data_IF_709704287867
#
_entry.id   IF_709704287867
#
_cell.length_a   1.000
_cell.length_b   1.000
_cell.length_c   1.000
_cell.angle_alpha   90.00
_cell.angle_beta   90.00
_cell.angle_gamma   90.00
#
_symmetry.space_group_name_H-M   'P 1'
#
loop_
_entity.id
_entity.type
_entity.pdbx_description
1 polymer ?
#
# COMPACT_ATOMS: atom_id res chain seq x y z
N UNK A 1 6.51 16.83 -18.38
CA UNK A 1 5.88 17.52 -17.23
C UNK A 1 7.52 17.66 -15.80
N UNK A 2 7.77 18.74 -15.76
CA UNK A 2 9.06 18.76 -14.70
C UNK A 2 8.47 19.19 -13.51
N UNK A 3 8.29 17.77 -12.89
CA UNK A 3 7.83 18.04 -11.60
C UNK A 3 9.16 18.86 -10.97
N UNK A 4 8.53 19.58 -10.17
CA UNK A 4 9.87 20.58 -9.63
C UNK A 4 10.52 20.04 -7.97
N UNK A 5 10.96 18.95 -8.35
CA UNK A 5 12.09 18.15 -7.52
C UNK A 5 13.44 18.24 -7.75
N UNK A 6 13.72 19.06 -9.14
CA UNK A 6 15.05 19.01 -9.85
C UNK A 6 15.68 20.46 -9.78
N UNK A 7 15.46 21.26 -8.11
CA UNK A 7 15.80 22.40 -7.83
C UNK A 7 16.34 21.96 -6.82
N UNK A 8 17.21 21.56 -6.07
CA UNK A 8 17.91 21.35 -4.89
C UNK A 8 18.80 22.25 -4.40
N UNK A 9 18.90 23.37 -3.50
CA UNK A 9 19.44 24.41 -2.85
C UNK A 9 20.96 23.87 -2.26
N UNK A 10 21.95 24.53 -1.92
CA UNK A 10 22.98 24.39 -1.11
C UNK A 10 23.01 23.41 0.28
N UNK A 11 21.48 23.91 1.05
CA UNK A 11 21.03 22.86 2.02
C UNK A 11 20.42 21.67 1.46
N UNK A 12 20.27 21.30 0.72
CA UNK A 12 19.18 20.08 0.36
C UNK A 12 20.24 18.63 0.48
N UNK A 13 20.52 18.60 2.12
CA UNK A 13 21.14 17.33 1.69
C UNK A 13 20.99 16.90 3.81
N UNK A 14 20.87 15.77 3.77
CA UNK A 14 20.42 14.92 4.94
C UNK A 14 21.38 15.09 5.91
N UNK A 15 21.29 15.93 7.07
CA UNK A 15 21.70 15.83 8.50
C UNK A 15 22.28 14.67 8.95
N UNK A 16 21.07 13.93 9.09
CA UNK A 16 21.11 12.71 10.16
C UNK A 16 19.28 11.70 10.17
N UNK A 17 19.84 10.39 9.84
CA UNK A 17 18.80 9.67 10.19
C UNK A 17 18.92 8.91 11.18
N UNK A 18 17.45 8.98 11.70
CA UNK A 18 17.36 8.40 13.49
C UNK A 18 16.27 7.35 12.77
N UNK A 19 16.41 5.89 13.19
CA UNK A 19 15.34 4.94 12.83
C UNK A 19 15.08 4.46 14.15
N UNK A 20 13.42 4.17 14.48
CA UNK A 20 12.86 3.53 15.04
C UNK A 20 11.90 2.30 14.72
N UNK A 21 11.51 1.09 15.71
CA UNK A 21 10.65 0.35 15.77
C UNK A 21 9.66 0.61 14.62
N UNK A 22 8.99 1.94 14.62
CA UNK A 22 7.85 2.18 13.86
C UNK A 22 7.96 3.32 12.34
N UNK A 23 9.66 3.78 12.35
CA UNK A 23 9.39 4.89 11.53
C UNK A 23 10.63 5.33 11.59
N UNK A 24 11.22 6.42 10.95
CA UNK A 24 12.50 6.63 11.28
C UNK A 24 12.15 8.66 10.99
N UNK A 25 13.47 9.49 11.57
CA UNK A 25 13.28 10.70 11.58
C UNK A 25 14.52 11.16 10.70
N UNK A 26 14.04 12.18 9.81
CA UNK A 26 14.98 12.39 8.54
C UNK A 26 15.23 13.84 8.98
N UNK A 27 16.48 14.20 9.33
CA UNK A 27 17.15 15.92 9.44
C UNK A 27 17.74 15.97 8.30
N UNK A 28 17.07 17.36 7.72
CA UNK A 28 17.50 18.04 6.48
C UNK A 28 17.89 19.46 6.88
N UNK A 29 19.01 20.46 6.18
CA UNK A 29 19.53 21.21 6.07
C UNK A 29 18.08 22.43 5.18
N UNK A 30 17.71 21.84 4.54
CA UNK A 30 16.34 23.11 4.07
C UNK A 30 14.80 22.51 4.28
N UNK A 31 14.38 23.42 5.19
CA UNK A 31 13.21 23.49 5.04
C UNK A 31 12.27 23.31 4.25
N UNK A 32 12.68 23.67 2.81
CA UNK A 32 11.73 23.44 1.79
C UNK A 32 11.96 21.75 1.04
N UNK A 33 12.81 21.23 1.11
CA UNK A 33 13.27 20.16 1.04
C UNK A 33 12.22 19.08 1.79
N UNK A 34 12.89 19.55 3.01
CA UNK A 34 11.36 18.93 4.30
C UNK A 34 10.17 18.33 4.01
N UNK A 35 9.50 19.66 3.06
CA UNK A 35 8.36 19.81 3.01
C UNK A 35 8.09 19.15 1.52
N UNK A 36 8.67 19.32 0.67
CA UNK A 36 8.35 19.01 -0.43
C UNK A 36 8.59 17.31 -0.40
N UNK A 37 9.47 16.32 0.19
CA UNK A 37 9.73 15.02 0.88
C UNK A 37 8.40 15.00 1.30
N UNK A 38 7.86 15.37 2.55
CA UNK A 38 6.61 14.86 3.07
C UNK A 38 5.16 14.86 2.31
N UNK A 39 5.42 16.19 1.27
CA UNK A 39 4.08 16.15 0.36
C UNK A 39 4.40 15.06 -1.17
N UNK A 40 5.59 14.42 -1.69
CA UNK A 40 5.58 13.38 -2.42
C UNK A 40 5.20 12.42 -1.85
N UNK A 41 5.71 12.23 -0.92
CA UNK A 41 5.46 10.67 -0.18
C UNK A 41 3.78 10.35 0.21
N UNK A 42 3.36 11.58 1.03
CA UNK A 42 1.62 12.00 1.02
C UNK A 42 0.77 11.91 -0.28
N UNK A 43 1.57 12.38 -1.30
CA UNK A 43 0.78 12.25 -2.80
C UNK A 43 0.94 10.83 -3.26
N UNK A 44 1.96 9.82 -2.85
CA UNK A 44 1.85 8.97 -3.38
C UNK A 44 0.93 7.64 -2.08
N UNK A 45 1.21 8.29 -1.16
CA UNK A 45 0.88 6.50 0.01
C UNK A 45 -0.16 7.55 1.16
N UNK A 46 -0.92 8.70 0.63
CA UNK A 46 -1.63 8.87 1.47
C UNK A 46 -1.06 9.38 2.82
N UNK A 47 -1.96 9.28 4.17
CA UNK A 47 -1.86 9.79 5.52
C UNK A 47 -1.66 10.84 5.65
N UNK A 48 -1.31 11.11 6.89
CA UNK A 48 -1.67 13.05 8.18
C UNK A 48 -0.84 13.37 8.15
N UNK A 49 -0.50 14.56 7.73
CA UNK A 49 0.67 15.53 7.81
C UNK A 49 0.13 16.37 8.74
N UNK A 50 1.06 16.53 9.85
CA UNK A 50 0.94 17.45 10.75
C UNK A 50 2.49 18.35 11.00
N UNK A 51 2.18 19.63 10.95
CA UNK A 51 3.06 20.88 10.69
C UNK A 51 3.70 21.47 12.32
N UNK A 52 4.64 21.90 12.54
CA UNK A 52 5.19 22.62 14.03
C UNK A 52 6.20 22.98 14.29
N UNK A 53 6.41 24.26 14.77
CA UNK A 53 7.53 25.33 14.11
C UNK A 53 7.99 25.92 15.52
N UNK A 54 9.43 25.10 16.10
CA UNK A 54 9.99 25.62 17.30
C UNK A 54 10.62 26.98 16.96
N UNK A 55 10.97 28.16 17.93
CA UNK A 55 11.27 29.51 17.95
C UNK A 55 12.82 28.69 18.78
N UNK A 56 14.06 28.98 17.67
CA UNK A 56 15.70 28.06 18.58
C UNK A 56 16.41 29.20 18.58
N UNK A 57 16.39 30.60 18.26
CA UNK A 57 17.46 31.56 17.99
C UNK A 57 16.83 32.87 17.66
N UNK A 58 17.39 34.29 17.65
CA UNK A 58 16.95 34.99 16.71
C UNK A 58 18.48 36.05 17.08
N UNK A 59 19.04 36.04 15.55
CA UNK A 59 20.27 36.79 14.98
C UNK A 59 20.16 37.88 14.35
N UNK A 60 20.53 39.24 14.29
CA UNK A 60 20.11 40.57 13.53
C UNK A 60 18.18 40.72 13.76
N UNK A 61 17.70 40.53 14.73
CA UNK A 61 16.74 40.62 14.73
C UNK A 61 15.75 39.58 13.82
N UNK A 62 16.27 38.99 12.92
CA UNK A 62 15.19 37.61 12.54
C UNK A 62 15.38 36.27 13.38
N UNK A 63 14.14 35.79 13.40
CA UNK A 63 13.59 34.88 14.31
C UNK A 63 14.21 33.34 13.55
N UNK A 64 14.65 32.87 14.59
CA UNK A 64 15.35 31.34 13.82
C UNK A 64 14.33 30.35 13.97
N UNK A 65 13.98 29.34 13.11
CA UNK A 65 12.76 28.39 13.56
C UNK A 65 13.09 27.35 13.33
N UNK A 66 13.05 26.08 13.73
CA UNK A 66 13.04 24.64 13.78
C UNK A 66 11.59 24.38 13.30
N UNK A 67 11.83 23.51 12.16
CA UNK A 67 10.20 22.77 11.72
C UNK A 67 10.40 21.43 11.76
N UNK A 68 9.05 20.88 12.31
CA UNK A 68 8.78 19.47 12.33
C UNK A 68 7.71 19.28 11.32
N UNK A 69 7.49 18.33 10.51
CA UNK A 69 7.06 17.70 9.76
C UNK A 69 6.58 16.61 9.70
N UNK A 70 5.36 15.77 10.64
CA UNK A 70 4.98 15.09 11.25
C UNK A 70 4.74 14.29 10.14
N UNK A 71 4.75 13.58 9.71
CA UNK A 71 3.69 12.40 8.13
C UNK A 71 3.55 10.85 8.91
N UNK A 72 2.13 10.72 8.99
CA UNK A 72 1.78 9.38 9.47
C UNK A 72 1.33 8.88 8.46
N UNK A 73 2.00 7.62 7.99
CA UNK A 73 1.42 6.80 6.81
C UNK A 73 -0.01 6.03 7.46
N UNK A 74 -0.68 5.48 6.53
CA UNK A 74 -2.32 4.92 6.59
C UNK A 74 -1.56 3.40 7.06
N UNK A 75 -2.47 2.99 7.80
CA UNK A 75 -2.21 1.05 8.43
C UNK A 75 -2.05 0.47 6.67
N UNK A 76 -2.97 0.66 5.56
CA UNK A 76 -3.13 0.08 4.36
C UNK A 76 -2.99 1.34 3.21
N UNK A 77 -2.72 0.78 2.17
CA UNK A 77 -2.49 1.42 1.05
C UNK A 77 -3.68 0.54 0.10
N UNK A 78 -3.47 1.40 -0.94
CA UNK A 78 -4.82 0.95 -2.36
C UNK A 78 -3.93 -0.02 -2.52
N UNK A 79 -4.52 -1.51 -3.13
CA UNK A 79 -4.06 -2.45 -3.62
C UNK A 79 -3.52 -3.18 -2.89
N UNK A 80 -3.47 -2.91 -1.23
CA UNK A 80 -3.19 -3.93 -0.24
C UNK A 80 -4.10 -5.13 -0.22
N UNK A 81 -4.07 -6.33 0.22
CA UNK A 81 -4.99 -7.20 0.25
C UNK A 81 -4.90 -7.76 1.48
N UNK A 82 -6.46 -7.57 2.65
CA UNK A 82 -6.35 -7.48 4.07
C UNK A 82 -7.06 -8.70 4.14
N UNK A 83 -7.47 -9.16 5.28
CA UNK A 83 -7.56 -10.61 6.40
C UNK A 83 -8.90 -9.85 7.10
N UNK A 84 -10.39 -9.89 6.99
CA UNK A 84 -11.11 -9.27 7.94
C UNK A 84 -12.65 -10.08 7.98
N UNK A 85 -12.80 -10.17 9.11
CA UNK A 85 -14.40 -11.12 9.57
C UNK A 85 -14.62 -12.52 8.70
N UNK A 86 -13.31 -13.05 8.19
CA UNK A 86 -13.48 -14.43 7.34
C UNK A 86 -12.95 -14.01 5.80
N UNK A 87 -13.58 -12.51 5.41
CA UNK A 87 -12.68 -12.00 3.96
C UNK A 87 -12.10 -11.63 3.40
N UNK A 88 -11.55 -11.94 2.37
CA UNK A 88 -9.86 -11.74 1.92
C UNK A 88 -10.35 -10.34 0.75
N UNK A 89 -9.54 -9.50 1.70
CA UNK A 89 -10.76 -8.01 0.32
C UNK A 89 -9.37 -7.07 -0.29
N UNK A 90 -9.16 -6.82 -1.23
CA UNK A 90 -8.52 -6.33 -2.16
C UNK A 90 -8.57 -4.51 -2.08
N UNK A 91 -7.85 -3.80 -0.95
CA UNK A 91 -8.30 -2.19 -1.33
C UNK A 91 -8.63 -1.34 -2.36
N UNK A 92 -9.20 -1.00 -2.85
CA UNK A 92 -9.57 -0.39 -3.99
C UNK A 92 -9.59 1.57 -3.54
N UNK A 93 -10.11 1.84 -2.59
CA UNK A 93 -9.99 2.90 -2.34
C UNK A 93 -10.12 3.19 -0.67
N UNK A 94 -9.11 4.28 -0.38
CA UNK A 94 -8.90 4.70 1.11
C UNK A 94 -9.28 6.18 1.12
N UNK A 95 -10.50 6.46 2.11
CA UNK A 95 -10.41 7.81 2.25
C UNK A 95 -11.65 7.84 3.63
N UNK A 96 -12.39 8.44 4.33
CA UNK A 96 -13.68 8.18 5.49
C UNK A 96 -13.80 6.86 5.52
N UNK A 97 -13.39 6.54 4.57
CA UNK A 97 -14.03 4.55 4.48
C UNK A 97 -13.30 4.15 3.41
N UNK A 98 -13.13 2.81 3.64
CA UNK A 98 -12.19 1.93 3.19
C UNK A 98 -13.42 0.79 2.22
N UNK A 99 -13.21 1.08 1.01
CA UNK A 99 -13.69 0.34 -0.20
C UNK A 99 -12.72 -0.61 -0.82
N UNK A 100 -12.81 -1.89 -0.67
CA UNK A 100 -12.45 -2.81 -1.06
C UNK A 100 -13.10 -3.67 -2.30
N UNK A 101 -12.92 -4.99 -2.56
CA UNK A 101 -13.23 -5.98 -3.28
C UNK A 101 -13.27 -7.28 -2.77
N UNK A 102 -14.09 -8.54 -2.64
CA UNK A 102 -13.79 -9.40 -1.84
C UNK A 102 -13.38 -10.06 -3.10
N UNK A 103 -12.33 -11.19 -3.22
CA UNK A 103 -11.75 -11.66 -3.58
C UNK A 103 -12.20 -13.16 -3.84
N UNK A 104 -13.24 -13.63 -2.99
CA UNK A 104 -13.73 -14.83 -3.20
C UNK A 104 -15.31 -14.60 -4.11
N UNK A 105 -16.11 -13.40 -3.97
CA UNK A 105 -17.23 -13.45 -4.73
C UNK A 105 -17.09 -11.88 -5.52
N UNK A 106 -16.66 -11.06 -5.30
CA UNK A 106 -15.87 -10.09 -6.69
C UNK A 106 -17.22 -8.89 -5.91
N UNK A 107 -17.62 -9.18 -4.99
CA UNK A 107 -18.63 -8.12 -4.50
C UNK A 107 -17.50 -6.77 -3.73
N UNK A 108 -18.72 -5.62 -4.28
CA UNK A 108 -17.88 -4.28 -3.35
C UNK A 108 -18.16 -4.31 -2.09
N UNK A 109 -17.06 -4.60 -0.93
CA UNK A 109 -17.13 -4.17 0.27
C UNK A 109 -16.79 -2.60 1.28
N UNK A 110 -17.65 -2.21 1.31
CA UNK A 110 -17.25 -0.58 2.55
C UNK A 110 -17.35 -1.04 3.44
N UNK A 111 -15.94 -1.09 4.17
CA UNK A 111 -15.32 -1.21 5.81
C UNK A 111 -15.70 0.49 6.33
N UNK A 112 -16.04 0.83 7.22
CA UNK A 112 -15.66 1.81 8.35
C UNK A 112 -14.48 1.59 8.77
N UNK A 113 -13.80 3.03 8.48
CA UNK A 113 -12.52 3.34 9.21
C UNK A 113 -12.08 3.85 10.85
N UNK A 114 -12.96 2.88 11.25
CA UNK A 114 -12.84 2.90 13.13
C UNK A 114 -11.37 2.36 13.29
N UNK A 115 -10.96 2.97 14.60
CA UNK A 115 -9.49 2.65 15.35
C UNK A 115 -9.80 1.25 15.19
N UNK A 116 -11.16 0.52 16.21
CA UNK A 116 -10.97 -0.46 16.83
C UNK A 116 -11.59 -2.07 15.65
N UNK A 117 -12.42 -1.73 14.47
CA UNK A 117 -11.98 -2.50 13.29
C UNK A 117 -10.85 -2.17 12.32
N UNK A 118 -10.13 -1.06 12.26
CA UNK A 118 -8.76 -1.04 11.55
C UNK A 118 -8.03 -1.77 12.33
N UNK A 119 -8.42 -2.17 13.98
CA UNK A 119 -7.08 -3.28 14.55
C UNK A 119 -7.26 -4.91 14.28
N UNK A 120 -8.75 -4.93 14.24
CA UNK A 120 -8.69 -6.28 13.43
C UNK A 120 -8.35 -6.86 12.28
N UNK A 121 -8.36 -5.74 10.66
CA UNK A 121 -7.75 -5.72 9.66
C UNK A 121 -6.01 -6.44 9.88
N UNK A 122 -5.98 -7.07 9.10
CA UNK A 122 -4.49 -7.89 8.94
C UNK A 122 -4.33 -7.78 7.59
N UNK A 123 -3.16 -7.20 7.28
CA UNK A 123 -2.42 -7.04 5.40
C UNK A 123 -1.85 -8.67 5.32
N UNK A 124 -2.50 -9.07 4.85
CA UNK A 124 -1.91 -10.40 3.99
C UNK A 124 -1.17 -9.95 2.89
N UNK A 125 -1.08 -9.07 1.96
CA UNK A 125 0.01 -8.96 0.67
C UNK A 125 -0.80 -7.84 0.26
N UNK A 126 0.49 -7.56 -0.86
CA UNK A 126 -0.53 -6.59 -2.23
C UNK A 126 -0.21 -7.04 -3.24
N UNK A 127 -1.52 -6.43 -4.61
CA UNK A 127 -1.45 -7.17 -5.35
C UNK A 127 0.50 -6.78 -6.06
N UNK A 128 0.31 -5.87 -5.98
CA UNK A 128 1.95 -5.76 -6.08
C UNK A 128 2.79 -6.90 -6.07
N UNK A 129 2.76 -7.31 -5.40
CA UNK A 129 3.47 -9.07 -5.18
C UNK A 129 3.42 -9.92 -5.67
N UNK A 130 2.41 -9.77 -6.70
CA UNK A 130 1.44 -10.97 -7.58
C UNK A 130 2.73 -11.93 -8.57
N UNK A 131 2.79 -12.62 -8.50
CA UNK A 131 3.17 -13.65 -10.07
C UNK A 131 2.24 -13.90 -10.59
N UNK A 132 2.83 -13.94 -12.06
CA UNK A 132 1.96 -14.96 -13.12
C UNK A 132 2.32 -16.21 -13.19
N UNK A 133 1.70 -17.66 -13.08
CA UNK A 133 2.03 -18.90 -12.99
C UNK A 133 0.66 -19.38 -13.86
N UNK A 134 1.39 -20.89 -14.26
CA UNK A 134 0.50 -21.67 -15.23
C UNK A 134 -1.07 -22.42 -14.33
N UNK A 135 -2.19 -22.26 -14.96
CA UNK A 135 -3.24 -22.58 -14.49
C UNK A 135 -3.29 -23.85 -15.13
N UNK A 136 -3.26 -25.02 -14.51
CA UNK A 136 -2.94 -26.64 -14.63
C UNK A 136 -3.87 -27.11 -15.10
N UNK A 137 -5.49 -26.85 -14.02
CA UNK A 137 -6.64 -27.57 -14.10
C UNK A 137 -7.65 -26.73 -13.00
N UNK A 138 -9.09 -27.03 -13.67
CA UNK A 138 -9.89 -26.45 -12.81
C UNK A 138 -11.27 -27.57 -12.95
N UNK A 139 -11.79 -27.15 -11.73
CA UNK A 139 -13.22 -27.92 -11.43
C UNK A 139 -14.07 -26.85 -11.53
N UNK A 140 -15.53 -26.98 -10.93
CA UNK A 140 -16.16 -26.46 -10.26
C UNK A 140 -15.80 -25.35 -9.21
N UNK A 141 -14.94 -25.68 -7.69
CA UNK A 141 -15.09 -25.09 -6.89
C UNK A 141 -13.95 -24.73 -6.77
N UNK A 142 -12.73 -25.09 -7.70
CA UNK A 142 -11.08 -25.61 -7.26
C UNK A 142 -10.36 -25.34 -8.35
N UNK A 143 -9.10 -24.55 -8.20
CA UNK A 143 -8.48 -24.36 -9.34
C UNK A 143 -6.81 -25.35 -8.74
N UNK A 144 -5.42 -25.90 -9.63
CA UNK A 144 -4.58 -26.01 -9.46
C UNK A 144 -3.67 -25.01 -10.35
N UNK A 145 -2.97 -24.58 -9.75
CA UNK A 145 -1.77 -23.66 -10.33
C UNK A 145 -0.23 -23.95 -9.68
N UNK A 146 0.06 -23.72 -11.04
CA UNK A 146 1.84 -24.30 -10.18
C UNK A 146 2.10 -22.92 -9.86
N UNK A 147 3.19 -23.30 -8.20
CA UNK A 147 3.13 -22.53 -7.22
C UNK A 147 4.58 -21.50 -7.72
N UNK A 148 4.89 -20.27 -7.94
CA UNK A 148 6.06 -19.71 -8.41
C UNK A 148 7.07 -19.88 -7.69
N UNK A 149 6.92 -19.68 -6.82
CA UNK A 149 8.49 -20.15 -5.44
C UNK A 149 8.85 -21.48 -5.62
N UNK A 150 7.93 -22.83 -5.70
CA UNK A 150 8.02 -23.79 -5.19
C UNK A 150 8.18 -24.82 -6.36
N UNK A 151 7.57 -24.20 -7.59
CA UNK A 151 7.19 -25.49 -8.69
C UNK A 151 6.43 -26.27 -8.62
N UNK A 152 5.88 -26.01 -7.23
CA UNK A 152 5.20 -27.06 -7.29
C UNK A 152 3.39 -27.08 -7.33
N UNK A 153 2.40 -28.11 -8.03
CA UNK A 153 1.30 -28.09 -8.34
C UNK A 153 0.16 -27.89 -6.93
N UNK A 154 -0.34 -26.53 -6.49
CA UNK A 154 -1.59 -26.20 -5.67
C UNK A 154 -2.89 -26.10 -6.11
N UNK A 155 -3.56 -26.76 -5.54
CA UNK A 155 -4.86 -26.76 -5.43
C UNK A 155 -5.07 -25.54 -4.71
N UNK A 156 -6.26 -24.49 -5.03
CA UNK A 156 -6.78 -23.33 -4.33
C UNK A 156 -8.08 -23.12 -4.45
N UNK A 157 -8.73 -22.51 -3.95
CA UNK A 157 -10.46 -22.19 -4.19
C UNK A 157 -10.44 -21.23 -5.78
N UNK A 158 -11.67 -21.71 -6.82
CA UNK A 158 -11.78 -21.21 -7.84
C UNK A 158 -12.28 -20.20 -7.60
N UNK A 159 -11.42 -19.05 -8.32
CA UNK A 159 -11.77 -17.60 -7.74
C UNK A 159 -13.27 -17.01 -8.61
N UNK A 160 -13.91 -16.31 -8.61
CA UNK A 160 -15.25 -15.59 -8.93
C UNK A 160 -15.01 -15.42 -10.63
N UNK A 161 -13.86 -15.22 -11.10
CA UNK A 161 -13.23 -14.08 -12.29
C UNK A 161 -13.06 -15.30 -13.35
N UNK A 162 -13.02 -16.98 -12.93
CA UNK A 162 -12.56 -17.68 -13.49
C UNK A 162 -14.04 -18.42 -14.25
N UNK A 163 -14.49 -18.09 -15.16
CA UNK A 163 -15.27 -18.89 -16.55
C UNK A 163 -15.15 -19.67 -17.38
N UNK A 164 -13.92 -19.53 -17.68
CA UNK A 164 -13.35 -20.36 -18.59
C UNK A 164 -12.06 -20.41 -18.96
N UNK A 165 -11.58 -21.76 -19.29
CA UNK A 165 -10.17 -22.56 -19.19
C UNK A 165 -9.18 -21.54 -20.25
N UNK A 166 -9.94 -20.92 -20.97
CA UNK A 166 -9.21 -20.94 -22.28
C UNK A 166 -7.99 -19.57 -22.10
N UNK A 167 -7.88 -19.26 -20.61
CA UNK A 167 -6.69 -18.89 -20.31
C UNK A 167 -5.72 -19.44 -19.27
N UNK A 168 -4.66 -20.02 -19.56
CA UNK A 168 -3.32 -20.58 -19.12
C UNK A 168 -2.31 -20.24 -18.32
N UNK A 169 -2.81 -19.02 -18.04
CA UNK A 169 -2.06 -18.35 -16.95
C UNK A 169 -2.65 -17.28 -15.95
N UNK A 170 -2.50 -17.16 -14.74
CA UNK A 170 -3.11 -16.41 -13.93
C UNK A 170 -2.20 -15.82 -12.85
N UNK A 171 -2.48 -14.95 -12.15
CA UNK A 171 -2.21 -13.82 -11.11
C UNK A 171 -2.19 -14.99 -10.02
N UNK A 172 -1.32 -14.70 -8.80
CA UNK A 172 -1.39 -15.41 -7.90
C UNK A 172 -0.81 -14.60 -6.84
N UNK A 173 -0.70 -14.38 -5.44
CA UNK A 173 -0.25 -14.01 -4.29
C UNK A 173 0.49 -15.04 -3.20
N UNK A 174 1.31 -15.02 -2.56
CA UNK A 174 1.36 -16.01 -1.71
C UNK A 174 1.45 -15.38 -0.27
N UNK A 175 0.55 -15.93 0.63
CA UNK A 175 0.06 -15.42 1.96
C UNK A 175 0.34 -16.67 2.92
N UNK A 176 0.71 -16.22 3.98
CA UNK A 176 0.38 -17.37 5.31
C UNK A 176 0.00 -18.26 5.36
N UNK A 177 -1.47 -18.24 4.68
CA UNK A 177 -2.76 -18.77 4.50
C UNK A 177 -2.47 -20.05 3.37
N UNK A 178 -1.84 -19.59 2.13
CA UNK A 178 -1.44 -20.62 0.76
C UNK A 178 -1.41 -19.43 0.00
N UNK A 179 -1.78 -19.88 -1.38
CA UNK A 179 -1.86 -18.54 -2.81
C UNK A 179 -3.14 -18.48 -2.68
N UNK A 180 -3.56 -17.41 -2.92
CA UNK A 180 -4.46 -16.65 -3.37
C UNK A 180 -4.26 -16.41 -5.08
N UNK A 181 -5.80 -16.20 -5.74
CA UNK A 181 -5.53 -16.38 -7.27
C UNK A 181 -6.21 -14.77 -7.18
N UNK A 182 -6.06 -14.06 -8.07
CA UNK A 182 -5.88 -12.75 -8.70
C UNK A 182 -6.36 -12.41 -10.00
N UNK A 183 -7.47 -11.54 -10.32
CA UNK A 183 -7.97 -11.36 -11.36
C UNK A 183 -7.36 -10.54 -12.60
N UNK A 184 -6.42 -11.09 -13.47
CA UNK A 184 -5.77 -10.19 -14.26
C UNK A 184 -6.02 -8.90 -15.00
N UNK A 185 -6.65 -8.76 -14.43
CA UNK A 185 -7.06 -7.25 -15.44
C UNK A 185 -8.38 -6.48 -14.43
N UNK A 186 -8.11 -5.94 -13.88
CA UNK A 186 -9.14 -4.98 -13.58
C UNK A 186 -8.80 -3.52 -13.93
N UNK A 187 -9.08 -3.31 -15.36
CA UNK A 187 -9.27 -1.91 -16.25
C UNK A 187 -10.83 -1.60 -15.28
N UNK A 188 -10.24 -0.30 -14.70
CA UNK A 188 -11.15 0.58 -13.85
C UNK A 188 -12.41 0.92 -15.15
N UNK A 189 -13.30 0.62 -15.54
CA UNK A 189 -14.70 1.16 -16.13
C UNK A 189 -14.03 2.72 -16.10
N UNK A 190 -13.71 3.18 -16.78
CA UNK A 190 -14.09 4.65 -17.59
C UNK A 190 -15.16 5.21 -17.24
#
# INVERSE_FOLDING_TARGET
MNNGYDRGDEESFITDIKEFEKGFDLYLGSKKIAKQICKSVRSRYGGDLLDSAKLVGEKDGKKNYRITHSLRLPKFLIDDIISYEGNIIQIKKIGKKITGRDLSTGKTIMLEDHKDKLRRMKKVGSIKESAETDLIAATENEIQVLDPETDEVVTIPKPYFIDDFNKNKIKVIKTDSGLIALSATFKEKK
#
